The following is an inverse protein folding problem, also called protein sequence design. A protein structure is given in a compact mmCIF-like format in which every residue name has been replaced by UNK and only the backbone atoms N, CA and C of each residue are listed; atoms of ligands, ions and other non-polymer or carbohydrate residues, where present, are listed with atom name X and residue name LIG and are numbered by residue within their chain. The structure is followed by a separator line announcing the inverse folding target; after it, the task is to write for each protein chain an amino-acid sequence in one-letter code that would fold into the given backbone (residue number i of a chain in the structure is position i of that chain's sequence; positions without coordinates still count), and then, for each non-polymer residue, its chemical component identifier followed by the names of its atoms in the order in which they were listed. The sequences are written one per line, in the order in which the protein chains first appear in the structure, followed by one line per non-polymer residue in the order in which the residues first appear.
data_IF_991721476329
#
_entry.id   IF_991721476329
#
_cell.length_a   1.000
_cell.length_b   1.000
_cell.length_c   1.000
_cell.angle_alpha   90.00
_cell.angle_beta   90.00
_cell.angle_gamma   90.00
#
_symmetry.space_group_name_H-M   'P 1'
#
loop_
_entity.id
_entity.type
_entity.pdbx_description
1 polymer ?
#
# COMPACT_ATOMS: atom_id res chain seq x y z
N UNK A 1 9.52 13.16 4.27
CA UNK A 1 8.74 11.80 3.18
C UNK A 1 9.45 12.18 2.06
N UNK A 2 10.05 10.74 1.62
CA UNK A 2 10.42 10.92 -0.08
C UNK A 2 9.07 10.60 -0.88
N UNK A 3 9.13 11.05 -2.04
CA UNK A 3 8.00 11.47 -2.94
C UNK A 3 7.02 9.90 -3.25
N UNK A 4 7.82 8.65 -2.52
CA UNK A 4 6.86 7.13 -2.57
C UNK A 4 5.75 7.03 -1.37
N UNK A 5 6.23 7.74 -0.35
CA UNK A 5 5.83 7.57 0.81
C UNK A 5 4.38 8.68 0.62
N UNK A 6 4.31 9.64 -0.07
CA UNK A 6 3.56 10.98 -0.39
C UNK A 6 2.39 10.23 -1.05
N UNK A 7 2.96 9.16 -2.35
CA UNK A 7 1.72 8.79 -3.52
C UNK A 7 1.40 7.27 -2.06
N UNK A 8 1.51 6.75 -1.23
CA UNK A 8 1.61 5.98 -0.46
C UNK A 8 0.59 5.92 0.20
N UNK A 9 0.59 7.49 1.30
CA UNK A 9 -0.32 7.92 1.28
C UNK A 9 -1.60 8.51 1.15
N UNK A 10 -1.89 9.21 -0.52
CA UNK A 10 -2.42 9.25 -1.61
C UNK A 10 -3.37 8.03 -1.60
N UNK A 11 -2.92 7.21 -1.94
CA UNK A 11 -3.51 5.36 -2.53
C UNK A 11 -4.38 5.14 -1.08
N UNK A 12 -3.43 5.63 0.41
CA UNK A 12 -4.62 5.40 1.53
C UNK A 12 -5.56 6.01 1.90
N UNK A 13 -5.19 7.44 1.38
CA UNK A 13 -6.63 8.36 1.16
C UNK A 13 -7.71 7.90 0.30
N UNK A 14 -7.27 7.35 -1.16
CA UNK A 14 -8.27 7.29 -1.90
C UNK A 14 -8.83 5.84 -1.56
N UNK A 15 -8.32 4.73 -1.35
CA UNK A 15 -9.28 3.96 -0.80
C UNK A 15 -10.38 3.95 0.68
N UNK A 16 -9.68 5.17 0.97
CA UNK A 16 -10.43 5.73 2.76
C UNK A 16 -12.05 6.42 1.99
N UNK A 17 -11.30 7.53 0.74
CA UNK A 17 -12.47 8.09 0.60
C UNK A 17 -13.61 7.82 -0.64
N UNK A 18 -12.78 6.50 -1.22
CA UNK A 18 -13.83 6.14 -2.60
C UNK A 18 -14.03 4.56 -2.40
N UNK A 19 -15.48 4.29 -3.40
CA UNK A 19 -15.68 2.80 -3.69
C UNK A 19 -14.23 1.88 -4.17
N UNK A 20 -13.43 2.37 -3.87
CA UNK A 20 -12.10 1.72 -4.40
C UNK A 20 -12.08 0.26 -4.66
N UNK A 21 -12.56 -0.64 -3.43
CA UNK A 21 -12.27 -1.82 -3.31
C UNK A 21 -14.00 -2.69 -3.89
N UNK A 22 -14.14 -1.63 -4.72
CA UNK A 22 -15.82 -2.17 -5.41
C UNK A 22 -15.24 -2.45 -6.83
N UNK A 23 -14.75 -1.93 -7.19
CA UNK A 23 -13.94 -2.19 -8.27
C UNK A 23 -12.38 -2.42 -8.55
N UNK A 24 -11.57 -2.56 -7.33
CA UNK A 24 -10.64 -3.15 -7.49
C UNK A 24 -9.80 -2.63 -8.58
N UNK A 25 -9.36 -1.65 -9.60
CA UNK A 25 -8.51 -1.41 -10.38
C UNK A 25 -7.34 -0.87 -10.25
N UNK A 26 -6.25 -2.43 -10.86
CA UNK A 26 -5.15 -2.13 -10.98
C UNK A 26 -4.70 -3.00 -9.24
N UNK A 27 -6.21 -3.34 -8.62
CA UNK A 27 -5.72 -4.63 -7.34
C UNK A 27 -4.53 -5.19 -7.42
N UNK A 28 -3.88 -6.39 -8.17
CA UNK A 28 -2.95 -6.83 -8.50
C UNK A 28 -1.60 -6.31 -9.25
N UNK A 29 -1.38 -5.40 -10.01
CA UNK A 29 -0.54 -4.33 -9.70
C UNK A 29 -0.08 -3.99 -8.48
N UNK A 30 -1.16 -3.20 -7.72
CA UNK A 30 -0.74 -2.68 -6.84
C UNK A 30 -0.41 -3.43 -5.29
N UNK A 31 -0.98 -4.88 -5.67
CA UNK A 31 -1.13 -5.54 -4.24
C UNK A 31 1.00 -6.33 -4.74
N UNK A 32 1.10 -6.31 -6.05
CA UNK A 32 2.57 -6.91 -5.85
C UNK A 32 3.79 -5.47 -5.65
N UNK A 33 3.35 -4.25 -6.18
CA UNK A 33 4.53 -3.21 -5.66
C UNK A 33 4.23 -3.41 -4.33
N UNK A 34 3.37 -3.19 -3.44
CA UNK A 34 3.14 -2.94 -2.26
C UNK A 34 4.11 -4.23 -1.48
N UNK A 35 4.03 -5.33 -1.85
CA UNK A 35 4.66 -6.68 -1.15
C UNK A 35 6.02 -6.37 -1.54
N UNK A 36 6.49 -6.19 -3.16
CA UNK A 36 7.64 -5.53 -3.50
C UNK A 36 8.56 -4.57 -2.17
N UNK A 37 7.46 -3.71 -1.51
CA UNK A 37 7.62 -2.37 -0.80
C UNK A 37 8.31 -3.37 0.45
N UNK A 38 7.59 -4.33 0.91
CA UNK A 38 7.64 -4.79 1.91
C UNK A 38 8.49 -5.58 2.27
N UNK A 39 9.11 -5.72 1.11
CA UNK A 39 10.53 -7.02 0.86
C UNK A 39 11.94 -6.32 0.88
N UNK A 40 11.87 -4.88 0.41
CA UNK A 40 13.18 -4.17 0.29
C UNK A 40 13.57 -4.24 1.89
N UNK A 41 15.13 -3.90 1.60
CA UNK A 41 15.98 -4.24 3.07
C UNK A 41 16.07 -2.80 3.54
N UNK A 42 15.94 -2.98 4.79
CA UNK A 42 15.62 -1.63 5.45
C UNK A 42 17.15 -0.84 5.87
N UNK A 43 17.77 -0.41 4.64
CA UNK A 43 18.77 0.06 4.45
C UNK A 43 18.63 1.48 4.70
N UNK A 44 17.41 2.19 4.87
CA UNK A 44 17.14 3.58 5.10
C UNK A 44 16.22 4.12 5.41
N UNK A 45 16.01 5.17 6.66
CA UNK A 45 14.78 5.50 7.52
C UNK A 45 13.37 6.11 6.55
N UNK A 46 13.70 6.19 5.15
CA UNK A 46 12.93 6.36 4.20
C UNK A 46 12.21 4.62 3.76
N UNK A 47 12.69 3.57 3.60
CA UNK A 47 11.97 2.38 3.12
C UNK A 47 11.13 1.91 4.31
N UNK A 48 11.64 2.14 5.92
CA UNK A 48 10.86 1.68 7.27
C UNK A 48 9.07 2.80 7.20
N UNK A 49 9.64 3.83 7.07
CA UNK A 49 8.10 4.92 6.79
C UNK A 49 7.17 4.44 5.57
N UNK A 50 7.67 3.82 4.79
CA UNK A 50 7.13 3.18 3.53
C UNK A 50 6.42 1.89 3.73
N UNK A 51 7.24 1.35 4.45
CA UNK A 51 6.48 0.25 5.17
C UNK A 51 5.67 0.04 6.04
N UNK A 52 5.61 1.16 7.26
CA UNK A 52 4.34 1.40 8.29
C UNK A 52 3.43 2.10 7.32
N UNK A 53 3.42 2.65 6.42
CA UNK A 53 2.67 3.73 5.48
C UNK A 53 1.55 2.11 5.01
N UNK A 54 2.26 0.94 4.58
CA UNK A 54 1.64 -0.08 3.70
C UNK A 54 0.90 -1.08 4.98
N UNK A 55 1.30 -1.09 5.58
CA UNK A 55 0.72 -1.98 7.33
C UNK A 55 0.03 -1.55 7.88
N UNK A 56 -0.82 -0.05 7.94
CA UNK A 56 -1.08 0.50 8.36
C UNK A 56 -2.99 0.57 7.20
N UNK A 57 -2.49 0.43 5.50
CA UNK A 57 -3.54 0.16 4.12
C UNK A 57 -3.66 -1.14 4.59
N UNK A 58 -2.98 -1.97 4.88
CA UNK A 58 -3.25 -3.70 5.16
C UNK A 58 -4.57 -4.02 6.42
N UNK A 59 -4.15 -2.88 7.29
CA UNK A 59 -4.59 -3.42 8.81
C UNK A 59 -6.08 -2.50 8.50
N UNK A 60 -6.11 -1.61 7.83
CA UNK A 60 -7.44 -0.91 7.43
C UNK A 60 -8.45 -1.46 6.78
N UNK A 61 -7.69 -2.05 5.59
CA UNK A 61 -8.40 -2.58 4.81
C UNK A 61 -7.83 -3.86 3.86
N UNK A 62 -8.03 -5.01 4.73
CA UNK A 62 -7.26 -6.51 4.79
C UNK A 62 -7.55 -7.05 3.10
N UNK A 63 -9.12 -6.60 2.47
CA UNK A 63 -8.88 -7.17 1.44
C UNK A 63 -8.07 -6.73 0.75
N UNK A 64 -7.33 -5.61 0.69
CA UNK A 64 -6.09 -5.49 0.09
C UNK A 64 -4.54 -6.14 0.15
N UNK A 65 -4.69 -6.77 1.16
CA UNK A 65 -3.78 -7.97 1.47
C UNK A 65 -3.88 -9.28 0.76
N UNK A 66 -4.97 -9.85 0.72
CA UNK A 66 -5.82 -10.77 0.03
C UNK A 66 -5.70 -10.95 -1.50
N UNK A 67 -4.87 -11.60 -1.72
CA UNK A 67 -5.52 -12.05 -3.49
C UNK A 67 -6.38 -12.84 -3.14
N UNK A 68 -7.04 -12.55 -3.48
CA UNK A 68 -8.38 -14.01 -3.52
C UNK A 68 -7.29 -14.96 -4.56
N UNK A 69 -6.99 -16.31 -4.43
CA UNK A 69 -6.79 -16.95 -5.66
C UNK A 69 -7.92 -17.58 -6.49
#
# INVERSE_FOLDING_TARGET
PGARGEYLSLMHAIVRSTDYLQHAHRQTDLHGILQRILSEEEAEPHCQMDKIIIREIYKEFPQMASQAS
#
